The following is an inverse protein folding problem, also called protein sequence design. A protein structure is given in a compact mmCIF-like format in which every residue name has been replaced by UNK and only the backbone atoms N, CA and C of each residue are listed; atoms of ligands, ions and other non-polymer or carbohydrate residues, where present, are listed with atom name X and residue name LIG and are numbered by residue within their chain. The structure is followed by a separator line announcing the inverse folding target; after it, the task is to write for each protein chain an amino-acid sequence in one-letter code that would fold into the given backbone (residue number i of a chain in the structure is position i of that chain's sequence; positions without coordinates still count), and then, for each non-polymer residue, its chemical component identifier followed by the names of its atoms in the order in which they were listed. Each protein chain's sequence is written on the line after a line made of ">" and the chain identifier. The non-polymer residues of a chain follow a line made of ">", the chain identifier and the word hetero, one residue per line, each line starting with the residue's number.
data_IF_756033634812
#
_entry.id   IF_756033634812
#
_cell.length_a   1.000
_cell.length_b   1.000
_cell.length_c   1.000
_cell.angle_alpha   90.00
_cell.angle_beta   90.00
_cell.angle_gamma   90.00
#
_symmetry.space_group_name_H-M   'P 1'
#
loop_
_entity.id
_entity.type
_entity.pdbx_description
1 polymer ?
#
# COMPACT_ATOMS: atom_id res chain seq x y z
N UNK A 1 -12.83 -4.29 -8.26
CA UNK A 1 -12.16 -4.85 -7.48
C UNK A 1 -11.81 -5.98 -7.75
N UNK A 2 -13.19 -7.09 -8.10
CA UNK A 2 -12.95 -8.18 -7.98
C UNK A 2 -12.07 -8.86 -8.70
N UNK A 3 -12.04 -8.40 -10.35
CA UNK A 3 -11.32 -9.17 -10.82
C UNK A 3 -9.72 -8.41 -11.24
N UNK A 4 -9.50 -7.25 -10.78
CA UNK A 4 -8.12 -6.83 -11.06
C UNK A 4 -7.04 -7.73 -9.78
N UNK A 5 -5.76 -8.45 -10.70
CA UNK A 5 -4.98 -9.47 -9.95
C UNK A 5 -4.46 -8.29 -9.01
N UNK A 6 -3.78 -6.96 -9.46
CA UNK A 6 -3.28 -6.19 -8.77
C UNK A 6 -3.84 -5.52 -7.86
N UNK A 7 -5.13 -5.33 -7.86
CA UNK A 7 -6.45 -4.98 -7.11
C UNK A 7 -6.34 -5.98 -5.13
N UNK A 8 -6.35 -6.92 -6.18
CA UNK A 8 -6.56 -7.97 -4.89
C UNK A 8 -5.64 -8.27 -3.97
N UNK A 9 -4.08 -8.11 -4.79
CA UNK A 9 -2.79 -8.55 -4.00
C UNK A 9 -2.51 -7.27 -3.65
N UNK A 10 -2.77 -5.87 -3.84
CA UNK A 10 -2.32 -4.83 -2.96
C UNK A 10 -3.14 -4.79 -1.39
N UNK A 11 -4.53 -5.16 -1.84
CA UNK A 11 -5.45 -5.27 -0.70
C UNK A 11 -4.89 -6.42 0.42
N UNK A 12 -4.83 -7.43 0.11
CA UNK A 12 -3.82 -8.53 0.45
C UNK A 12 -3.06 -8.12 1.00
N UNK A 13 -1.60 -7.51 0.53
CA UNK A 13 -0.74 -6.68 0.98
C UNK A 13 -0.65 -5.68 2.48
N UNK A 14 -1.97 -4.71 2.28
CA UNK A 14 -2.20 -3.89 3.09
C UNK A 14 -2.88 -4.23 4.37
N UNK A 15 -3.59 -5.64 4.11
CA UNK A 15 -3.67 -6.79 5.39
C UNK A 15 -2.79 -7.16 6.26
N UNK A 16 -1.63 -7.47 5.41
CA UNK A 16 -0.39 -8.22 6.32
C UNK A 16 0.44 -6.85 6.99
N UNK A 17 0.56 -5.77 6.07
CA UNK A 17 0.57 -4.44 6.51
C UNK A 17 0.24 -4.32 7.90
N UNK A 18 -0.94 -4.08 8.21
CA UNK A 18 -1.64 -3.82 9.54
C UNK A 18 -0.95 -4.78 10.45
N UNK A 19 -1.17 -6.24 10.35
CA UNK A 19 -0.65 -7.46 10.95
C UNK A 19 0.31 -7.12 11.14
N UNK A 20 1.55 -6.78 10.51
CA UNK A 20 2.68 -6.96 11.01
C UNK A 20 2.95 -4.93 11.62
N UNK A 21 2.24 -3.84 11.56
CA UNK A 21 2.17 -3.14 12.43
C UNK A 21 1.53 -3.49 14.25
N UNK A 22 0.89 -4.36 14.19
CA UNK A 22 0.07 -4.44 15.25
C UNK A 22 1.53 -5.69 16.07
N UNK A 23 1.83 -6.17 15.46
CA UNK A 23 2.84 -7.07 16.35
C UNK A 23 3.71 -6.55 16.97
N UNK A 24 4.33 -5.31 15.89
CA UNK A 24 5.36 -4.28 16.10
C UNK A 24 5.31 -3.58 17.28
N UNK A 25 3.71 -2.75 17.26
CA UNK A 25 3.36 -2.09 18.53
C UNK A 25 3.42 -3.32 19.76
N UNK A 26 3.03 -4.15 19.85
CA UNK A 26 3.53 -4.93 20.68
C UNK A 26 4.48 -5.38 21.62
N UNK A 27 5.61 -4.82 20.30
CA UNK A 27 6.93 -5.44 20.97
C UNK A 27 7.34 -3.99 21.66
N UNK A 28 6.68 -2.69 21.20
CA UNK A 28 6.99 -1.52 21.13
C UNK A 28 7.78 -0.89 20.59
N UNK A 29 7.55 -1.40 19.44
CA UNK A 29 8.35 -0.67 18.66
C UNK A 29 7.75 0.13 17.65
N UNK A 30 7.28 1.82 17.72
CA UNK A 30 6.37 2.74 17.04
C UNK A 30 7.20 3.60 15.78
N UNK A 31 8.25 3.66 15.63
CA UNK A 31 8.65 4.75 14.82
C UNK A 31 8.80 4.08 13.48
N UNK A 32 9.08 2.86 13.29
CA UNK A 32 9.40 2.62 11.71
C UNK A 32 8.16 2.00 11.39
N UNK A 33 7.29 1.41 12.16
CA UNK A 33 6.19 0.94 12.43
C UNK A 33 5.12 1.48 11.90
N UNK A 34 4.97 2.73 12.16
CA UNK A 34 4.02 3.66 11.42
C UNK A 34 4.51 4.08 10.21
N UNK A 35 5.79 4.55 10.01
CA UNK A 35 6.30 4.35 8.66
C UNK A 35 5.54 3.20 7.24
N UNK A 36 6.29 2.28 8.11
CA UNK A 36 5.52 0.80 7.23
C UNK A 36 4.16 0.79 7.05
N UNK A 37 3.38 1.07 8.12
CA UNK A 37 2.00 1.11 7.97
C UNK A 37 1.28 2.12 7.03
N UNK A 38 2.07 3.09 6.95
CA UNK A 38 1.47 4.57 6.13
C UNK A 38 1.65 3.88 4.66
N UNK A 39 2.99 4.24 4.43
CA UNK A 39 3.60 3.11 2.64
C UNK A 39 2.64 1.95 2.19
N UNK A 40 3.13 1.19 3.24
CA UNK A 40 2.27 -0.44 2.69
C UNK A 40 0.76 -0.31 2.30
N UNK A 41 0.03 0.72 3.25
CA UNK A 41 -1.52 0.70 3.37
C UNK A 41 -1.50 1.72 1.70
N UNK A 42 -0.63 2.21 1.64
CA UNK A 42 -0.88 3.61 0.56
C UNK A 42 -0.94 3.06 -0.59
N UNK A 43 -0.03 1.45 -1.15
CA UNK A 43 -0.54 1.10 -2.19
C UNK A 43 -1.54 0.93 -2.57
N UNK A 44 -2.41 -0.03 -1.71
CA UNK A 44 -3.96 -0.40 -1.99
C UNK A 44 -4.69 0.98 -2.33
N UNK A 45 -4.56 2.02 -2.10
CA UNK A 45 -5.06 3.08 -1.83
C UNK A 45 -5.08 3.19 -3.26
N UNK A 46 -3.78 3.85 -3.42
CA UNK A 46 -3.46 4.20 -5.19
C UNK A 46 -4.30 2.90 -6.19
N UNK A 47 -3.98 2.31 -5.66
CA UNK A 47 -4.34 1.03 -6.60
C UNK A 47 -5.87 1.20 -6.95
N UNK A 48 -6.76 1.42 -6.14
CA UNK A 48 -8.08 1.67 -5.72
C UNK A 48 -8.65 2.47 -6.67
N UNK A 49 -7.69 3.96 -6.21
CA UNK A 49 -7.77 4.89 -7.01
C UNK A 49 -7.61 4.88 -8.48
N UNK A 50 -6.69 4.66 -8.66
CA UNK A 50 -6.08 3.68 -9.84
C UNK A 50 -7.01 3.36 -11.48
N UNK A 51 -7.96 2.45 -10.12
CA UNK A 51 -9.18 1.31 -10.93
C UNK A 51 -9.87 1.83 -11.05
N UNK A 52 -10.50 3.28 -10.49
CA UNK A 52 -11.78 4.60 -10.79
C UNK A 52 -11.19 5.38 -11.77
N UNK A 53 -9.91 5.44 -12.32
CA UNK A 53 -9.39 6.65 -13.13
C UNK A 53 -10.33 7.39 -13.87
N UNK A 54 -10.06 8.26 -13.99
CA UNK A 54 -11.41 9.08 -14.81
C UNK A 54 -10.39 9.35 -16.50
N UNK A 55 -9.32 9.07 -16.70
CA UNK A 55 -8.25 8.89 -17.71
C UNK A 55 -6.88 7.86 -17.85
N UNK A 56 -6.68 7.40 -18.85
CA UNK A 56 -5.70 6.73 -19.19
C UNK A 56 -4.29 7.48 -18.35
N UNK A 57 -4.19 9.17 -18.12
CA UNK A 57 -3.31 9.96 -17.71
C UNK A 57 -3.29 9.58 -16.27
N UNK A 58 -4.68 9.85 -15.87
CA UNK A 58 -4.77 9.81 -13.96
C UNK A 58 -4.89 8.24 -13.75
N UNK A 59 -4.85 6.97 -14.51
CA UNK A 59 -4.78 6.00 -14.11
C UNK A 59 -3.00 5.93 -14.04
N UNK A 60 -2.28 6.04 -14.64
CA UNK A 60 -0.52 6.13 -14.79
C UNK A 60 0.12 7.15 -13.87
N UNK A 61 -1.07 8.68 -13.55
CA UNK A 61 -0.52 9.44 -12.03
C UNK A 61 -0.35 8.28 -11.16
N UNK A 62 -1.59 7.68 -10.96
CA UNK A 62 -1.85 6.98 -9.64
C UNK A 62 -1.24 5.40 -9.46
N UNK A 63 -0.96 4.47 -10.29
CA UNK A 63 -0.03 3.62 -10.24
C UNK A 63 1.08 3.95 -9.93
N UNK A 64 1.82 5.29 -10.83
CA UNK A 64 3.25 5.33 -10.08
C UNK A 64 3.68 6.03 -8.70
N UNK A 65 2.01 6.68 -8.10
CA UNK A 65 2.30 6.94 -6.67
C UNK A 65 2.40 5.15 -6.06
N UNK A 66 1.99 4.52 -6.13
CA UNK A 66 1.47 3.29 -5.69
C UNK A 66 3.20 2.42 -5.87
N UNK A 67 3.47 2.88 -7.02
CA UNK A 67 4.93 2.28 -6.91
C UNK A 67 5.64 2.69 -5.88
N UNK A 68 5.61 4.43 -5.79
CA UNK A 68 6.64 4.94 -4.93
C UNK A 68 6.77 4.61 -3.67
N UNK A 69 5.12 4.30 -3.14
CA UNK A 69 4.84 3.90 -1.85
C UNK A 69 5.13 2.21 -1.52
N UNK A 70 5.52 1.62 -2.84
CA UNK A 70 5.82 0.23 -2.79
C UNK A 70 7.58 0.55 -2.61
N UNK A 71 8.60 1.18 -2.91
CA UNK A 71 9.82 1.48 -2.72
C UNK A 71 10.24 2.00 -1.86
N UNK A 72 9.01 2.49 -0.65
CA UNK A 72 9.48 3.49 -0.12
C UNK A 72 8.82 1.85 1.63
N UNK A 73 8.15 1.28 1.07
CA UNK A 73 7.97 0.20 1.83
C UNK A 73 8.73 -0.80 2.31
N UNK A 74 9.19 -1.36 0.98
CA UNK A 74 10.63 -1.72 0.94
C UNK A 74 12.21 -1.47 1.57
N UNK A 75 12.32 -0.21 1.48
CA UNK A 75 13.34 0.44 2.55
C UNK A 75 13.22 0.37 3.87
N UNK A 76 12.14 -0.05 3.91
CA UNK A 76 11.59 -0.23 6.01
C UNK A 76 11.89 -1.45 6.48
N UNK A 77 11.16 -2.75 5.60
CA UNK A 77 11.48 -3.82 5.45
C UNK A 77 12.89 -4.58 5.52
#
# INVERSE_FOLDING_TARGET
>A
MGDSIIGEKSFRFAVRVVNLYKYLSEKKEYVLSRQILRSGTSIGANVSEALDAQSDKDFVSKMGIALKESAETIYWL
#
